data_IF_010604881752
#
_entry.id   IF_010604881752
#
_cell.length_a   1.000
_cell.length_b   1.000
_cell.length_c   1.000
_cell.angle_alpha   90.00
_cell.angle_beta   90.00
_cell.angle_gamma   90.00
#
_symmetry.space_group_name_H-M   'P 1'
#
loop_
_entity.id
_entity.type
_entity.pdbx_description
1 polymer ?
#
# COMPACT_ATOMS: atom_id res chain seq x y z
N UNK A 1 21.84 -8.91 11.03
CA UNK A 1 20.36 -8.23 10.22
C UNK A 1 19.76 -9.47 9.50
N UNK A 2 18.38 -9.53 10.01
CA UNK A 2 17.47 -10.40 9.36
C UNK A 2 17.85 -10.69 7.74
N UNK A 3 17.95 -11.69 7.09
CA UNK A 3 17.61 -12.30 5.92
C UNK A 3 16.39 -11.69 5.44
N UNK A 4 16.52 -10.96 3.94
CA UNK A 4 15.20 -10.78 3.58
C UNK A 4 14.12 -11.87 3.40
N UNK A 5 13.97 -12.69 2.99
CA UNK A 5 13.06 -13.69 3.84
C UNK A 5 12.41 -13.82 5.09
N UNK A 6 13.23 -13.62 6.02
CA UNK A 6 12.90 -13.40 7.69
C UNK A 6 12.02 -11.77 7.56
N UNK A 7 12.45 -11.14 6.80
CA UNK A 7 11.71 -10.07 7.17
C UNK A 7 10.39 -10.12 6.39
N UNK A 8 9.85 -10.89 5.28
CA UNK A 8 9.00 -10.88 4.72
C UNK A 8 7.88 -11.87 5.51
N UNK A 9 8.75 -12.96 6.50
CA UNK A 9 7.76 -14.05 7.46
C UNK A 9 7.57 -12.88 8.04
N UNK A 10 7.99 -12.22 8.47
CA UNK A 10 7.93 -11.16 9.78
C UNK A 10 7.06 -10.04 9.35
N UNK A 11 6.60 -9.54 8.58
CA UNK A 11 5.48 -8.73 7.81
C UNK A 11 4.78 -9.44 7.92
N UNK A 12 4.74 -10.78 7.11
CA UNK A 12 3.37 -11.62 6.96
C UNK A 12 2.57 -11.83 8.35
N UNK A 13 3.46 -12.12 9.80
CA UNK A 13 2.45 -12.34 10.75
C UNK A 13 3.04 -11.13 11.58
N UNK A 14 3.54 -10.02 11.77
CA UNK A 14 2.72 -8.69 12.03
C UNK A 14 2.07 -8.38 11.28
N UNK A 15 1.34 -8.53 10.47
CA UNK A 15 0.39 -7.72 9.68
C UNK A 15 -1.11 -8.67 9.74
N UNK A 16 -0.79 -10.27 9.72
CA UNK A 16 -1.94 -10.56 10.46
C UNK A 16 -2.10 -10.70 11.81
N UNK A 17 -1.43 -10.04 12.55
CA UNK A 17 -1.65 -10.36 13.64
C UNK A 17 -2.33 -8.48 14.20
N UNK A 18 -1.73 -7.72 13.58
CA UNK A 18 -2.75 -6.30 14.01
C UNK A 18 -3.83 -6.57 12.94
N UNK A 19 -4.25 -7.20 12.04
CA UNK A 19 -5.84 -7.14 11.31
C UNK A 19 -6.24 -8.28 12.07
N UNK A 20 -5.66 -8.95 12.67
CA UNK A 20 -6.27 -10.04 13.77
C UNK A 20 -7.05 -9.40 14.84
N UNK A 21 -6.03 -8.54 15.49
CA UNK A 21 -6.49 -7.75 16.78
C UNK A 21 -7.41 -7.35 16.02
N UNK A 22 -7.55 -6.37 14.89
CA UNK A 22 -9.07 -5.33 14.17
C UNK A 22 -9.95 -6.16 14.09
N UNK A 23 -9.87 -7.25 13.92
CA UNK A 23 -11.17 -8.16 13.59
C UNK A 23 -11.39 -9.39 14.69
N UNK A 24 -10.67 -9.34 15.92
CA UNK A 24 -11.07 -9.88 17.32
C UNK A 24 -11.64 -9.01 18.06
N UNK A 25 -11.87 -7.76 17.80
CA UNK A 25 -12.60 -6.98 18.33
C UNK A 25 -13.93 -6.67 17.67
N UNK A 26 -13.97 -7.38 16.72
CA UNK A 26 -15.29 -7.26 16.14
C UNK A 26 -15.72 -8.70 15.85
N UNK A 27 -16.19 -9.42 16.09
CA UNK A 27 -17.12 -10.55 16.74
C UNK A 27 -17.61 -11.21 14.95
N UNK A 28 -18.24 -10.03 14.24
CA UNK A 28 -18.76 -10.53 13.20
C UNK A 28 -17.83 -10.93 12.04
N UNK A 29 -16.13 -10.95 12.14
CA UNK A 29 -14.97 -10.80 11.25
C UNK A 29 -14.35 -12.18 11.71
N UNK A 30 -14.30 -12.58 13.03
CA UNK A 30 -13.67 -13.41 13.69
C UNK A 30 -13.39 -14.69 12.89
N UNK A 31 -12.12 -14.91 12.88
CA UNK A 31 -11.42 -16.11 11.85
C UNK A 31 -12.16 -16.11 10.28
N UNK A 32 -12.50 -15.13 9.87
CA UNK A 32 -13.12 -15.14 8.52
C UNK A 32 -11.97 -14.10 7.20
N UNK A 33 -11.33 -13.23 7.86
CA UNK A 33 -10.15 -12.69 7.40
C UNK A 33 -8.92 -13.17 7.32
N UNK A 34 -7.93 -13.41 6.18
CA UNK A 34 -6.75 -13.81 6.23
C UNK A 34 -5.81 -12.43 5.46
N UNK A 35 -5.78 -11.70 6.15
CA UNK A 35 -4.75 -10.61 5.46
C UNK A 35 -3.01 -11.47 5.12
N UNK A 36 -2.30 -10.91 4.33
CA UNK A 36 -1.56 -11.54 3.36
C UNK A 36 -0.46 -11.01 2.80
N UNK A 37 0.75 -10.67 3.17
CA UNK A 37 1.78 -9.42 2.41
C UNK A 37 1.99 -9.95 0.82
N UNK A 38 1.79 -9.11 0.10
CA UNK A 38 2.74 -9.55 -1.14
C UNK A 38 3.94 -8.44 -1.79
N UNK A 39 5.01 -8.84 -2.13
CA UNK A 39 6.01 -7.88 -2.06
C UNK A 39 6.36 -7.65 -3.51
N UNK A 40 6.38 -5.91 -3.91
CA UNK A 40 7.23 -5.64 -4.83
C UNK A 40 8.42 -6.13 -5.43
N UNK A 41 8.27 -5.98 -6.71
CA UNK A 41 9.89 -6.75 -7.16
C UNK A 41 10.70 -5.51 -6.69
N UNK A 42 12.00 -6.02 -6.04
CA UNK A 42 13.17 -5.24 -5.90
C UNK A 42 13.46 -3.93 -6.95
N UNK A 43 13.19 -4.52 -8.16
CA UNK A 43 13.97 -3.90 -9.27
C UNK A 43 13.53 -3.18 -9.20
N UNK A 44 11.68 -3.40 -9.73
CA UNK A 44 10.80 -2.08 -10.39
C UNK A 44 10.61 -1.09 -9.22
N UNK A 45 10.63 -1.64 -7.82
CA UNK A 45 10.62 -0.58 -7.07
C UNK A 45 12.25 0.67 -7.23
N UNK A 46 13.15 -0.28 -7.08
CA UNK A 46 14.48 0.66 -6.79
C UNK A 46 14.05 1.80 -8.48
N UNK A 47 13.61 1.29 -9.36
CA UNK A 47 13.39 2.02 -10.66
C UNK A 47 12.24 3.16 -10.09
N UNK A 48 11.58 2.85 -9.67
CA UNK A 48 10.79 4.21 -9.38
C UNK A 48 11.14 4.93 -8.53
N UNK A 49 11.68 4.41 -7.61
CA UNK A 49 12.54 5.36 -6.38
C UNK A 49 13.62 6.16 -7.00
N UNK A 50 13.64 5.60 -7.89
CA UNK A 50 14.83 6.35 -8.55
C UNK A 50 14.59 7.48 -9.60
N UNK A 51 13.45 7.26 -10.08
CA UNK A 51 12.84 8.19 -11.29
C UNK A 51 12.11 9.07 -10.26
N UNK A 52 11.54 9.16 -9.37
CA UNK A 52 11.02 9.86 -8.43
C UNK A 52 12.04 10.99 -7.59
N UNK A 53 13.44 10.53 -7.19
CA UNK A 53 14.30 11.23 -6.98
C UNK A 53 14.96 11.95 -7.89
N UNK A 54 15.09 12.00 -9.38
CA UNK A 54 14.79 12.43 -10.21
C UNK A 54 13.99 13.57 -10.69
N UNK A 55 13.19 13.08 -10.40
CA UNK A 55 11.89 14.15 -10.57
C UNK A 55 11.65 15.33 -9.68
N UNK A 56 12.40 14.83 -8.62
CA UNK A 56 12.64 16.31 -7.16
C UNK A 56 11.28 16.31 -6.64
N UNK A 57 10.36 15.56 -7.06
CA UNK A 57 9.29 15.51 -6.04
C UNK A 57 9.09 15.24 -4.95
N UNK A 58 8.08 15.36 -3.78
CA UNK A 58 8.45 14.84 -2.56
C UNK A 58 7.66 13.30 -2.99
N UNK A 59 8.69 12.43 -2.11
CA UNK A 59 7.86 11.39 -2.40
C UNK A 59 8.04 10.37 -1.07
N UNK A 60 7.60 9.39 -0.57
CA UNK A 60 7.54 8.30 0.30
C UNK A 60 7.93 6.72 0.02
N UNK A 61 8.29 5.90 1.11
CA UNK A 61 8.29 4.84 0.71
C UNK A 61 8.21 3.87 1.83
N UNK A 62 7.17 3.02 1.73
CA UNK A 62 6.34 2.36 2.85
C UNK A 62 5.79 1.21 2.31
N UNK A 63 4.61 0.94 3.19
CA UNK A 63 3.33 -0.47 3.18
C UNK A 63 2.37 0.21 2.34
N UNK A 64 1.67 -0.25 1.28
CA UNK A 64 0.24 -0.17 0.90
C UNK A 64 -0.55 -1.07 1.46
N UNK A 65 -1.67 -0.03 1.88
CA UNK A 65 -2.62 -1.11 2.12
C UNK A 65 -3.88 -1.61 1.24
N UNK A 66 -3.80 -2.74 0.50
CA UNK A 66 -4.44 -2.82 -0.67
C UNK A 66 -5.84 -3.41 0.07
N UNK A 67 -7.08 -3.15 0.18
CA UNK A 67 -8.66 -3.80 0.74
C UNK A 67 -9.64 -3.61 -0.70
N UNK A 68 -10.44 -4.85 -0.07
CA UNK A 68 -11.85 -4.95 -0.79
C UNK A 68 -12.68 -4.39 -1.69
N UNK A 69 -12.77 -2.75 -0.86
CA UNK A 69 -13.72 -2.54 -1.00
C UNK A 69 -13.43 -0.36 -0.52
N UNK A 70 -13.96 0.79 -1.03
CA UNK A 70 -13.92 1.54 -0.97
C UNK A 70 -14.27 2.50 0.37
N UNK A 71 -15.41 1.75 1.24
CA UNK A 71 -16.27 2.46 1.97
C UNK A 71 -15.97 1.49 3.40
N UNK A 72 -16.28 0.74 3.56
CA UNK A 72 -15.90 -0.36 4.84
C UNK A 72 -14.58 -0.31 5.39
N UNK A 73 -13.78 -0.71 4.45
CA UNK A 73 -12.34 -0.89 4.81
C UNK A 73 -11.54 0.37 4.91
N UNK A 74 -12.17 1.73 4.35
CA UNK A 74 -11.62 2.96 5.18
C UNK A 74 -12.85 3.70 5.96
N UNK A 75 -13.58 2.71 6.47
CA UNK A 75 -14.02 3.68 8.19
C UNK A 75 -14.53 4.99 7.47
N UNK A 76 -15.12 4.20 6.60
CA UNK A 76 -16.09 6.09 5.87
C UNK A 76 -17.41 5.79 6.29
N UNK A 77 -17.92 7.02 6.54
CA UNK A 77 -19.60 7.09 7.44
C UNK A 77 -20.45 7.55 6.38
N UNK A 78 -21.28 6.42 6.40
CA UNK A 78 -21.92 6.32 5.16
C UNK A 78 -23.53 6.36 5.77
N UNK A 79 -23.97 7.21 6.00
CA UNK A 79 -25.79 7.08 6.28
C UNK A 79 -26.47 5.74 6.32
N UNK A 80 -26.88 4.89 7.49
CA UNK A 80 -27.77 3.88 7.29
C UNK A 80 -26.45 2.52 7.42
N UNK A 81 -25.24 2.63 7.64
CA UNK A 81 -24.36 1.89 6.94
C UNK A 81 -23.66 2.06 8.91
N UNK A 82 -23.30 0.95 9.36
CA UNK A 82 -22.31 0.49 10.60
C UNK A 82 -21.22 0.31 9.94
N UNK A 83 -20.09 1.15 10.57
CA UNK A 83 -18.03 0.76 10.68
C UNK A 83 -18.57 -0.55 11.07
N UNK A 84 -18.12 -1.36 10.60
CA UNK A 84 -17.62 -2.86 11.46
C UNK A 84 -16.26 -3.06 11.97
N UNK A 85 -15.17 -2.47 11.32
CA UNK A 85 -14.02 -2.03 11.78
C UNK A 85 -13.63 -1.03 12.10
N UNK A 86 -13.77 -0.60 13.80
CA UNK A 86 -13.92 0.63 14.24
C UNK A 86 -12.48 1.27 14.26
N UNK A 87 -12.28 2.60 13.87
CA UNK A 87 -11.06 3.40 13.56
C UNK A 87 -9.90 2.52 12.70
N UNK A 88 -10.18 1.61 11.84
CA UNK A 88 -8.74 1.49 11.40
C UNK A 88 -8.09 2.10 10.37
N UNK A 89 -8.28 3.43 10.33
CA UNK A 89 -7.44 4.55 9.68
C UNK A 89 -6.04 4.73 10.87
N UNK A 90 -6.37 4.85 12.23
CA UNK A 90 -5.75 4.79 13.33
C UNK A 90 -4.74 4.04 13.57
N UNK A 91 -5.54 2.73 13.12
CA UNK A 91 -4.69 1.39 13.92
C UNK A 91 -3.18 1.17 12.51
N UNK A 92 -3.79 1.51 11.59
CA UNK A 92 -3.02 1.65 10.34
C UNK A 92 -1.89 2.66 10.40
N UNK A 93 -2.63 3.94 10.71
CA UNK A 93 -1.60 4.48 11.34
C UNK A 93 -0.26 4.64 12.37
N UNK A 94 -0.69 4.14 13.15
CA UNK A 94 0.62 3.26 14.33
C UNK A 94 1.20 2.17 13.42
N UNK A 95 0.92 1.53 12.46
CA UNK A 95 1.34 0.21 11.71
C UNK A 95 2.84 0.84 11.49
N UNK A 96 3.44 0.15 12.47
CA UNK A 96 5.47 0.47 12.21
C UNK A 96 5.94 -1.38 12.24
N UNK A 97 6.83 -1.47 10.86
CA UNK A 97 7.63 -3.21 10.51
C UNK A 97 8.77 -3.00 10.01
N UNK A 98 9.75 -2.85 11.17
CA UNK A 98 10.68 -2.36 11.29
C UNK A 98 11.56 -0.87 10.49
N UNK A 99 10.64 -0.31 10.76
CA UNK A 99 10.49 1.39 10.34
C UNK A 99 10.06 1.69 8.73
N UNK A 100 9.45 0.66 8.28
CA UNK A 100 8.19 0.54 6.96
C UNK A 100 6.80 1.08 7.86
N UNK A 101 6.01 2.38 7.64
CA UNK A 101 4.32 2.64 7.87
C UNK A 101 3.99 2.61 6.97
N UNK A 102 2.50 2.19 7.15
CA UNK A 102 1.63 2.40 6.04
C UNK A 102 1.54 3.63 5.62
N UNK A 103 1.80 4.07 4.46
CA UNK A 103 1.81 5.70 3.45
C UNK A 103 0.48 5.95 2.96
N UNK A 104 -0.29 5.07 2.63
CA UNK A 104 -1.84 4.28 1.66
C UNK A 104 -1.82 3.47 1.98
N UNK A 105 -3.34 3.76 1.25
CA UNK A 105 -4.94 2.63 1.14
C UNK A 105 -5.01 2.75 -0.27
N UNK A 106 -5.15 1.43 -1.27
CA UNK A 106 -5.53 1.89 -2.32
C UNK A 106 -6.27 0.17 -2.60
N UNK A 107 -6.64 -0.34 -3.30
CA UNK A 107 -7.64 -1.62 -3.99
C UNK A 107 -6.90 -2.77 -4.70
N UNK A 108 -5.67 -2.18 -5.32
CA UNK A 108 -5.01 -3.15 -6.79
C UNK A 108 -4.07 -4.09 -6.41
N UNK A 109 -2.76 -3.30 -5.71
CA UNK A 109 -1.41 -3.62 -5.67
C UNK A 109 -1.37 -4.87 -4.97
N UNK A 110 -2.35 -5.03 -3.98
CA UNK A 110 -2.00 -6.97 -3.15
C UNK A 110 -2.21 -7.81 -4.54
N UNK A 111 -3.40 -8.29 -5.13
CA UNK A 111 -3.57 -8.82 -6.14
C UNK A 111 -2.71 -8.77 -7.60
N UNK A 112 -1.94 -7.50 -7.89
CA UNK A 112 -0.98 -7.29 -8.90
C UNK A 112 0.48 -7.97 -8.51
N UNK A 113 0.64 -7.66 -7.42
CA UNK A 113 2.00 -8.47 -6.98
C UNK A 113 2.06 -10.15 -6.86
N UNK A 114 0.94 -10.01 -6.06
CA UNK A 114 0.79 -11.99 -5.68
C UNK A 114 0.59 -12.69 -7.56
N UNK A 115 0.11 -12.04 -8.16
CA UNK A 115 -0.48 -12.46 -9.51
C UNK A 115 0.96 -12.62 -10.64
N UNK A 116 1.36 -11.52 -10.80
CA UNK A 116 2.92 -11.25 -11.37
C UNK A 116 3.74 -12.22 -10.49
N UNK A 117 3.84 -12.46 -9.45
CA UNK A 117 5.03 -13.27 -8.39
C UNK A 117 4.39 -14.78 -9.14
N UNK A 118 3.24 -15.14 -9.21
CA UNK A 118 3.15 -16.87 -9.46
C UNK A 118 3.58 -16.84 -10.80
N UNK A 119 2.91 -15.66 -11.90
CA UNK A 119 3.22 -15.74 -13.38
C UNK A 119 4.88 -16.02 -13.63
N UNK A 120 5.64 -15.66 -12.39
CA UNK A 120 7.20 -14.77 -12.89
C UNK A 120 7.43 -14.00 -13.48
N UNK A 121 6.54 -12.83 -13.41
CA UNK A 121 6.39 -10.95 -13.45
C UNK A 121 6.93 -10.45 -12.62
N UNK A 122 7.60 -9.20 -13.00
CA UNK A 122 8.11 -8.05 -11.61
C UNK A 122 7.11 -7.75 -11.67
N UNK A 123 6.40 -6.68 -10.45
CA UNK A 123 5.36 -6.05 -10.39
C UNK A 123 5.74 -4.64 -9.12
N UNK A 124 5.81 -3.33 -9.77
CA UNK A 124 5.40 -2.23 -8.69
C UNK A 124 4.47 -1.41 -8.50
N UNK A 125 4.26 -0.51 -7.71
CA UNK A 125 3.41 0.08 -7.82
C UNK A 125 3.97 1.50 -7.36
N UNK A 126 3.47 2.79 -7.74
CA UNK A 126 3.68 4.34 -7.26
C UNK A 126 2.14 4.90 -7.00
N UNK A 127 2.12 5.52 -6.24
CA UNK A 127 0.33 6.05 -5.82
C UNK A 127 0.65 7.34 -5.56
N UNK A 128 -0.25 8.74 -6.54
CA UNK A 128 -0.51 9.82 -5.99
C UNK A 128 -0.97 9.84 -4.87
N UNK A 129 -0.68 10.50 -3.47
CA UNK A 129 -1.87 10.23 -2.30
C UNK A 129 -3.11 11.60 -3.12
N UNK A 130 -3.98 11.54 -2.97
CA UNK A 130 -5.25 12.11 -3.49
C UNK A 130 -5.96 12.74 -2.19
N UNK A 131 -5.96 12.31 -1.17
CA UNK A 131 -6.43 12.63 -0.26
C UNK A 131 -5.65 12.20 1.33
N UNK A 132 -5.55 13.26 2.33
CA UNK A 132 -5.12 12.62 3.32
C UNK A 132 -6.36 12.40 4.96
N UNK A 133 -5.83 11.81 5.79
CA UNK A 133 -6.46 11.68 6.79
C UNK A 133 -7.40 12.86 7.16
N UNK A 134 -7.46 13.93 6.85
CA UNK A 134 -8.37 15.19 7.28
C UNK A 134 -9.08 16.04 5.95
N UNK A 135 -10.09 16.40 5.92
CA UNK A 135 -10.27 17.05 4.84
C UNK A 135 -9.46 18.12 4.19
N UNK A 136 -8.41 18.88 4.90
CA UNK A 136 -7.59 19.44 4.29
C UNK A 136 -6.61 19.19 3.60
N UNK A 137 -6.51 17.57 3.80
CA UNK A 137 -5.01 17.33 2.99
C UNK A 137 -5.47 17.28 1.44
N UNK A 138 -6.44 17.28 1.14
CA UNK A 138 -7.03 17.24 -0.49
C UNK A 138 -5.42 17.97 -1.49
N UNK A 139 -4.84 17.02 -2.20
CA UNK A 139 -4.32 17.89 -3.64
C UNK A 139 -5.31 18.97 -4.35
N UNK A 140 -4.69 19.79 -4.61
CA UNK A 140 -5.49 20.53 -5.55
C UNK A 140 -5.72 20.72 -6.48
N UNK A 141 -4.34 20.63 -7.45
CA UNK A 141 -4.11 20.18 -8.66
C UNK A 141 -3.78 18.68 -8.74
N UNK A 142 -4.69 18.04 -8.85
CA UNK A 142 -5.23 16.27 -9.35
C UNK A 142 -4.52 16.37 -10.73
N UNK A 143 -4.70 16.54 -11.49
CA UNK A 143 -4.07 16.44 -12.75
C UNK A 143 -3.06 16.56 -12.94
N UNK A 144 -2.11 17.41 -12.63
CA UNK A 144 -0.76 17.71 -12.14
C UNK A 144 -0.09 16.51 -11.58
N UNK A 145 -0.43 16.11 -10.31
CA UNK A 145 -0.35 15.10 -9.54
C UNK A 145 -0.04 13.46 -10.18
N UNK A 146 -1.36 13.78 -10.80
CA UNK A 146 -1.13 12.02 -11.46
C UNK A 146 -0.71 12.21 -12.51
N UNK A 147 -0.03 12.92 -13.48
CA UNK A 147 0.55 13.22 -14.60
C UNK A 147 1.95 13.02 -14.22
N UNK A 148 2.55 13.66 -13.47
CA UNK A 148 3.82 13.30 -12.66
C UNK A 148 4.06 11.80 -12.41
N UNK A 149 3.10 11.32 -11.51
CA UNK A 149 3.20 10.13 -11.31
C UNK A 149 3.26 8.91 -12.73
N UNK A 150 2.36 9.25 -13.30
CA UNK A 150 2.47 8.20 -14.32
C UNK A 150 4.02 8.29 -15.16
N UNK A 151 4.22 9.77 -15.21
CA UNK A 151 5.33 10.34 -15.92
C UNK A 151 6.62 9.42 -15.58
N UNK A 152 6.65 9.65 -14.13
CA UNK A 152 7.57 8.80 -13.02
C UNK A 152 7.78 7.11 -13.77
N UNK A 153 6.33 6.99 -13.81
CA UNK A 153 5.90 4.97 -13.74
C UNK A 153 6.60 5.05 -15.31
N UNK A 154 6.60 5.63 -16.06
CA UNK A 154 6.90 5.38 -17.49
C UNK A 154 8.16 5.21 -17.62
N UNK A 155 9.02 6.38 -16.33
CA UNK A 155 10.77 6.58 -16.82
C UNK A 155 11.55 5.32 -16.02
N UNK A 156 10.88 4.94 -15.05
CA UNK A 156 11.15 3.52 -14.74
C UNK A 156 11.31 2.52 -15.57
N UNK A 157 9.60 2.26 -16.19
CA UNK A 157 9.91 1.15 -17.53
C UNK A 157 10.77 1.31 -18.46
N UNK A 158 11.09 2.48 -18.95
CA UNK A 158 12.40 2.39 -19.53
C UNK A 158 13.58 2.38 -19.09
N UNK A 159 13.71 2.84 -17.84
CA UNK A 159 15.11 2.36 -17.52
C UNK A 159 14.98 0.86 -17.04
N UNK A 160 14.18 0.14 -16.54
CA UNK A 160 14.05 -1.66 -16.51
C UNK A 160 14.55 -1.81 -17.62
N UNK A 161 14.17 -1.65 -19.18
CA UNK A 161 14.41 -2.59 -20.21
C UNK A 161 15.67 -2.01 -20.68
N UNK A 162 16.24 -1.16 -20.30
CA UNK A 162 17.64 -0.33 -20.92
C UNK A 162 18.51 -0.89 -19.52
N UNK A 163 17.85 -2.15 -18.97
CA UNK A 163 18.93 -2.83 -17.88
C UNK A 163 18.87 -4.04 -18.14
N UNK A 164 18.58 -4.75 -19.58
CA UNK A 164 18.62 -6.09 -19.60
C UNK A 164 19.93 -6.10 -20.34
#
# INVERSE_FOLDING_TARGET
QPTKDETIKRIEEDSAEILNNAIDNSSRFKGKIFPYASKASTEVTNALIHQAQISGLEFDTGITVSSPGFYGPSSRIIDGLKNTIPDIKGSLSELNINGLKAHNMEMESSLLFHLCAQMGYRAGTICTVISGPTESDSIIDYEVAIGNTINIGLKALVELNNSK
#
